data_IF_660480846433
#
_entry.id   IF_660480846433
#
_cell.length_a   1.000
_cell.length_b   1.000
_cell.length_c   1.000
_cell.angle_alpha   90.00
_cell.angle_beta   90.00
_cell.angle_gamma   90.00
#
_symmetry.space_group_name_H-M   'P 1'
#
loop_
_entity.id
_entity.type
_entity.pdbx_description
1 polymer ?
#
# COMPACT_ATOMS: atom_id res chain seq x y z
N UNK A 1 -33.24 -19.88 -24.65
CA UNK A 1 -31.95 -19.80 -23.98
C UNK A 1 -30.81 -18.20 -24.48
N UNK A 2 -31.68 -18.02 -25.45
CA UNK A 2 -30.23 -17.09 -25.96
C UNK A 2 -30.67 -15.37 -25.95
N UNK A 3 -31.93 -15.15 -25.07
CA UNK A 3 -32.57 -14.04 -24.73
C UNK A 3 -32.17 -13.47 -23.36
N UNK A 4 -31.66 -14.12 -22.36
CA UNK A 4 -31.24 -13.53 -20.69
C UNK A 4 -29.85 -12.65 -20.95
N UNK A 5 -29.19 -12.78 -22.04
CA UNK A 5 -27.62 -12.54 -22.15
C UNK A 5 -27.06 -11.12 -22.72
N UNK A 6 -28.00 -10.72 -23.20
CA UNK A 6 -28.47 -9.27 -24.11
C UNK A 6 -28.88 -8.16 -23.68
N UNK A 7 -29.70 -8.37 -22.34
CA UNK A 7 -30.15 -7.20 -21.86
C UNK A 7 -28.88 -6.50 -21.01
N UNK A 8 -28.09 -6.48 -20.10
CA UNK A 8 -26.74 -6.19 -19.20
C UNK A 8 -26.16 -5.19 -19.80
N UNK A 9 -25.89 -5.40 -21.70
CA UNK A 9 -24.39 -5.22 -22.02
C UNK A 9 -25.36 -3.84 -22.81
N UNK A 10 -26.30 -3.22 -22.97
CA UNK A 10 -26.87 -1.92 -23.62
C UNK A 10 -27.36 -0.43 -23.10
N UNK A 11 -27.17 -0.85 -21.44
CA UNK A 11 -27.33 0.61 -20.80
C UNK A 11 -26.18 1.19 -20.73
N UNK A 12 -25.58 2.20 -20.46
CA UNK A 12 -24.83 3.47 -20.16
C UNK A 12 -24.57 2.77 -18.48
N UNK A 13 -23.06 2.47 -18.36
CA UNK A 13 -22.29 2.16 -16.94
C UNK A 13 -23.01 3.44 -16.12
N UNK A 14 -23.76 3.69 -15.41
CA UNK A 14 -23.88 4.50 -14.13
C UNK A 14 -22.58 4.67 -13.43
N UNK A 15 -22.13 5.63 -13.48
CA UNK A 15 -21.37 6.30 -13.22
C UNK A 15 -20.87 6.88 -11.50
N UNK A 16 -22.67 6.48 -11.56
CA UNK A 16 -22.86 7.07 -10.16
C UNK A 16 -22.43 6.37 -9.27
N UNK A 17 -21.75 6.25 -8.27
CA UNK A 17 -21.55 5.67 -7.26
C UNK A 17 -22.25 4.97 -6.51
N UNK A 18 -22.45 3.63 -6.41
CA UNK A 18 -23.44 2.90 -5.90
C UNK A 18 -23.41 3.19 -4.21
N UNK A 19 -21.99 3.38 -3.41
CA UNK A 19 -22.30 3.94 -2.24
C UNK A 19 -21.61 5.65 -2.59
N UNK A 20 -22.10 6.30 -1.57
CA UNK A 20 -21.44 7.74 -1.51
C UNK A 20 -20.89 8.07 -0.02
N UNK A 21 -19.93 7.90 0.38
CA UNK A 21 -19.06 7.68 2.16
C UNK A 21 -19.24 9.03 2.49
N UNK A 22 -20.11 10.01 1.99
CA UNK A 22 -20.42 11.51 2.45
C UNK A 22 -20.00 12.03 3.64
N UNK A 23 -20.05 11.03 4.77
CA UNK A 23 -20.08 10.77 6.20
C UNK A 23 -19.41 9.50 6.91
N UNK A 24 -18.42 9.27 6.39
CA UNK A 24 -17.54 8.74 6.51
C UNK A 24 -16.71 9.51 7.37
N UNK A 25 -16.68 8.89 8.66
CA UNK A 25 -16.11 9.94 10.05
C UNK A 25 -15.29 8.61 10.96
N UNK A 26 -14.69 7.65 10.42
CA UNK A 26 -14.32 6.73 10.87
C UNK A 26 -12.28 6.54 10.90
N UNK A 27 -11.71 6.52 11.66
CA UNK A 27 -11.60 6.12 12.93
C UNK A 27 -12.33 7.08 14.09
N UNK A 28 -12.52 7.21 14.80
CA UNK A 28 -12.62 8.46 16.22
C UNK A 28 -11.35 9.14 16.54
N UNK A 29 -11.21 9.86 17.08
CA UNK A 29 -9.83 10.64 17.87
C UNK A 29 -9.14 9.70 18.18
N UNK A 30 -9.72 8.72 19.26
CA UNK A 30 -8.71 7.98 19.94
C UNK A 30 -8.26 6.84 18.89
N UNK A 31 -8.92 6.66 17.99
CA UNK A 31 -8.76 5.60 17.18
C UNK A 31 -9.50 4.32 17.19
N UNK A 32 -11.05 4.32 17.13
CA UNK A 32 -11.95 3.34 17.08
C UNK A 32 -12.85 3.62 16.52
N UNK A 33 -13.27 2.04 15.69
CA UNK A 33 -13.90 2.03 14.70
C UNK A 33 -14.95 1.56 16.15
N UNK A 34 -16.02 2.29 15.99
CA UNK A 34 -16.89 1.52 17.00
C UNK A 34 -16.23 1.07 18.27
N UNK A 35 -16.28 -0.29 18.57
CA UNK A 35 -16.26 -0.77 20.10
C UNK A 35 -14.82 -1.18 19.55
N UNK A 36 -13.99 -1.59 18.55
CA UNK A 36 -12.80 -1.88 17.89
C UNK A 36 -11.96 -0.98 17.72
N UNK A 37 -11.08 -1.44 17.63
CA UNK A 37 -9.34 -0.11 17.45
C UNK A 37 -8.88 0.24 18.39
N UNK A 38 -8.48 1.14 18.72
CA UNK A 38 -7.99 2.19 19.85
C UNK A 38 -6.43 1.81 19.97
N UNK A 39 -6.17 2.31 21.23
CA UNK A 39 -4.73 2.31 21.05
C UNK A 39 -4.41 1.68 22.67
N UNK A 40 -3.93 -0.06 22.71
CA UNK A 40 -3.92 -1.00 23.71
C UNK A 40 -2.14 -1.09 23.59
N UNK A 41 -1.19 -0.55 24.20
CA UNK A 41 0.12 -0.78 23.92
C UNK A 41 0.49 -0.53 25.33
N UNK A 42 1.95 -1.06 25.80
CA UNK A 42 2.90 -0.15 26.72
C UNK A 42 3.40 1.12 26.71
N UNK A 43 3.47 1.51 27.96
CA UNK A 43 3.63 3.03 28.63
C UNK A 43 4.49 3.77 27.63
N UNK A 44 5.64 3.22 27.45
CA UNK A 44 6.81 2.72 26.44
C UNK A 44 7.33 3.05 25.28
N UNK A 45 5.85 2.80 24.40
CA UNK A 45 5.66 2.64 23.16
C UNK A 45 4.74 3.94 23.02
N UNK A 46 3.90 4.48 23.68
CA UNK A 46 2.99 5.96 23.72
C UNK A 46 3.58 6.94 23.03
N UNK A 47 4.60 7.23 23.32
CA UNK A 47 5.49 8.59 22.32
C UNK A 47 5.67 8.31 21.10
N UNK A 48 6.21 6.95 21.00
CA UNK A 48 6.61 6.53 19.61
C UNK A 48 5.35 6.79 18.24
N UNK A 49 4.12 6.32 18.79
CA UNK A 49 2.91 6.38 18.33
C UNK A 49 2.53 7.56 18.27
N UNK A 50 2.38 8.55 19.14
CA UNK A 50 2.16 9.61 19.25
C UNK A 50 2.82 10.93 18.06
N UNK A 51 4.32 10.39 18.13
CA UNK A 51 5.08 11.01 16.96
C UNK A 51 4.91 10.27 15.52
N UNK A 52 4.48 9.44 15.48
CA UNK A 52 4.07 8.76 14.09
C UNK A 52 2.56 9.48 13.41
N UNK A 53 1.96 9.48 14.65
CA UNK A 53 0.55 10.21 14.34
C UNK A 53 0.47 11.76 14.01
N UNK A 54 1.46 12.45 14.84
CA UNK A 54 1.59 13.48 14.29
C UNK A 54 2.31 13.84 12.67
N UNK A 55 3.42 13.37 12.57
CA UNK A 55 4.37 13.25 11.74
C UNK A 55 3.09 12.97 10.64
N UNK A 56 2.43 11.90 10.56
CA UNK A 56 1.45 11.20 9.00
C UNK A 56 0.32 12.39 9.17
N UNK A 57 0.17 13.35 10.13
CA UNK A 57 -1.07 13.88 10.40
C UNK A 57 -0.93 15.05 9.48
N UNK A 58 0.57 15.43 9.18
CA UNK A 58 1.07 16.18 8.84
C UNK A 58 1.89 16.42 7.24
N UNK A 59 1.71 15.03 7.05
CA UNK A 59 2.44 15.05 5.63
C UNK A 59 1.17 14.06 4.29
N UNK A 60 0.56 13.96 5.57
CA UNK A 60 -0.77 13.37 4.24
C UNK A 60 -1.59 14.42 3.60
N UNK A 61 -1.62 15.55 4.02
CA UNK A 61 -1.70 16.87 3.20
C UNK A 61 -0.57 17.37 2.43
N UNK A 62 0.74 17.08 2.68
CA UNK A 62 1.63 17.87 2.24
C UNK A 62 1.64 17.32 0.76
N UNK A 63 1.73 18.09 -0.35
CA UNK A 63 2.11 18.50 -1.32
C UNK A 63 3.01 17.74 -2.29
N UNK A 64 4.30 17.65 -1.19
CA UNK A 64 5.68 17.69 -2.03
C UNK A 64 5.65 16.00 -1.60
N UNK A 65 5.00 15.88 -0.64
CA UNK A 65 4.99 14.12 0.04
C UNK A 65 4.19 13.31 -0.88
N UNK A 66 3.20 13.73 -1.06
CA UNK A 66 2.00 13.44 -2.28
C UNK A 66 2.37 13.07 -3.43
N UNK A 67 2.90 13.90 -3.96
CA UNK A 67 4.21 14.02 -4.94
C UNK A 67 4.97 12.82 -5.19
N UNK A 68 5.92 12.93 -4.45
CA UNK A 68 6.68 11.70 -3.76
C UNK A 68 6.56 10.49 -3.89
N UNK A 69 5.27 10.11 -3.71
CA UNK A 69 4.47 8.89 -3.18
C UNK A 69 3.93 8.96 -4.50
N UNK A 70 3.12 9.41 -4.98
CA UNK A 70 2.20 9.10 -6.45
C UNK A 70 3.71 9.24 -7.35
N UNK A 71 4.12 9.44 -7.30
CA UNK A 71 6.25 9.35 -8.36
C UNK A 71 6.01 7.67 -8.51
N UNK A 72 6.63 7.21 -6.86
CA UNK A 72 7.15 6.01 -6.31
C UNK A 72 5.93 4.82 -7.13
N UNK A 73 4.96 5.10 -6.39
CA UNK A 73 3.62 4.47 -7.15
C UNK A 73 3.64 4.20 -8.71
N UNK A 74 3.59 5.10 -8.84
CA UNK A 74 3.66 4.87 -10.92
C UNK A 74 4.94 4.25 -11.25
N UNK A 75 5.79 4.62 -10.79
CA UNK A 75 7.41 4.31 -11.67
C UNK A 75 8.10 3.03 -10.90
N UNK A 76 8.13 3.06 -9.85
CA UNK A 76 8.20 1.95 -9.09
C UNK A 76 7.49 0.98 -8.68
N UNK A 77 6.47 0.62 -7.94
CA UNK A 77 4.83 -0.30 -7.79
C UNK A 77 4.15 -0.50 -9.55
N UNK A 78 4.11 0.67 -10.19
CA UNK A 78 4.00 0.05 -11.32
C UNK A 78 2.27 0.23 -11.68
N UNK A 79 1.94 0.99 -11.25
CA UNK A 79 0.23 1.74 -10.38
C UNK A 79 0.19 2.62 -11.92
N UNK A 80 -1.68 2.30 -12.13
CA UNK A 80 -2.14 1.87 -12.03
C UNK A 80 -2.47 0.27 -12.09
N UNK A 81 -2.85 -0.32 -11.50
CA UNK A 81 -2.89 -2.35 -11.56
C UNK A 81 -4.33 -1.98 -12.89
N UNK A 82 -4.58 -2.62 -13.93
CA UNK A 82 -5.30 -3.05 -14.32
C UNK A 82 -6.87 -3.73 -14.03
N UNK A 83 -7.59 -3.85 -14.62
CA UNK A 83 -8.96 -4.22 -14.64
C UNK A 83 -9.22 -5.57 -15.49
N UNK A 84 -9.05 -7.13 -15.10
CA UNK A 84 -8.96 -7.79 -15.92
C UNK A 84 -10.58 -8.91 -16.22
N UNK A 85 -11.15 -8.88 -17.07
CA UNK A 85 -12.04 -9.23 -17.36
C UNK A 85 -12.17 -11.33 -17.44
N UNK A 86 -12.55 -11.44 -16.40
CA UNK A 86 -11.94 -13.18 -16.65
C UNK A 86 -13.26 -13.76 -17.37
N UNK A 87 -13.41 -13.63 -18.70
CA UNK A 87 -14.67 -14.08 -19.24
C UNK A 87 -15.06 -15.64 -19.21
N UNK A 88 -14.05 -17.10 -19.27
CA UNK A 88 -13.52 -17.84 -18.97
C UNK A 88 -14.24 -18.33 -17.76
N UNK A 89 -13.80 -17.86 -16.54
CA UNK A 89 -14.96 -18.05 -15.23
C UNK A 89 -16.26 -17.69 -15.45
N UNK A 90 -16.73 -16.76 -16.18
CA UNK A 90 -18.06 -16.09 -15.99
C UNK A 90 -18.64 -16.83 -16.90
N UNK A 91 -18.39 -17.01 -17.88
CA UNK A 91 -18.87 -17.95 -18.69
C UNK A 91 -19.26 -19.39 -17.94
N UNK A 92 -18.13 -19.90 -17.56
CA UNK A 92 -18.48 -21.24 -16.62
C UNK A 92 -19.34 -21.32 -15.58
N UNK A 93 -19.33 -20.25 -14.84
CA UNK A 93 -20.78 -19.90 -13.51
C UNK A 93 -21.99 -19.42 -13.93
N UNK A 94 -22.34 -19.24 -15.14
CA UNK A 94 -23.58 -19.08 -15.93
C UNK A 94 -24.27 -17.59 -15.32
N UNK A 95 -23.56 -16.54 -14.07
CA UNK A 95 -23.92 -15.61 -13.54
C UNK A 95 -23.48 -14.51 -13.75
N UNK A 96 -23.00 -13.79 -12.69
CA UNK A 96 -22.52 -12.24 -12.62
C UNK A 96 -20.60 -12.66 -13.39
N UNK A 97 -20.25 -11.28 -14.33
CA UNK A 97 -19.16 -11.52 -14.82
C UNK A 97 -17.70 -10.50 -13.87
N UNK A 98 -17.66 -11.83 -13.90
CA UNK A 98 -16.12 -11.10 -13.04
C UNK A 98 -14.96 -11.27 -13.44
N UNK A 99 -14.44 -10.15 -12.56
CA UNK A 99 -13.36 -8.87 -12.76
C UNK A 99 -12.41 -9.01 -11.47
N UNK A 100 -11.05 -9.19 -12.06
CA UNK A 100 -9.79 -9.28 -11.25
C UNK A 100 -9.23 -7.71 -11.03
N UNK A 101 -9.26 -7.41 -10.25
CA UNK A 101 -8.35 -6.22 -9.60
C UNK A 101 -6.22 -6.42 -9.26
N UNK A 102 -6.28 -6.09 -11.05
CA UNK A 102 -4.91 -7.19 -10.92
C UNK A 102 -3.51 -6.52 -10.21
N UNK A 103 -3.28 -6.29 -8.65
CA UNK A 103 -2.71 -5.83 -7.49
C UNK A 103 -1.55 -7.31 -7.55
N UNK A 104 -1.58 -8.30 -8.30
CA UNK A 104 -0.69 -9.48 -8.55
C UNK A 104 0.48 -8.91 -9.60
N UNK A 105 0.23 -7.70 -10.36
CA UNK A 105 0.82 -7.17 -11.32
C UNK A 105 1.90 -6.26 -10.61
N UNK A 106 1.74 -6.01 -9.17
CA UNK A 106 2.91 -4.70 -8.19
C UNK A 106 4.19 -5.11 -8.72
N UNK A 107 5.06 -4.60 -8.38
CA UNK A 107 6.72 -4.61 -8.69
C UNK A 107 6.93 -6.08 -8.09
N UNK A 108 6.42 -6.22 -6.88
CA UNK A 108 6.62 -7.01 -5.79
C UNK A 108 5.95 -8.47 -5.72
N UNK A 109 4.91 -8.48 -6.79
CA UNK A 109 3.72 -9.55 -6.75
C UNK A 109 2.56 -8.77 -5.88
N UNK A 110 2.14 -8.15 -5.03
CA UNK A 110 1.75 -7.77 -3.97
C UNK A 110 0.99 -6.66 -3.91
N UNK A 111 -0.20 -6.51 -3.16
CA UNK A 111 -0.73 -5.02 -3.46
C UNK A 111 0.06 -4.21 -1.90
N UNK A 112 0.63 -5.15 -0.89
CA UNK A 112 1.59 -4.93 0.48
C UNK A 112 2.46 -3.84 0.20
N UNK A 113 3.48 -3.61 -0.77
CA UNK A 113 4.06 -2.56 -1.43
C UNK A 113 3.58 -0.91 -1.49
N UNK A 114 2.38 -0.74 -1.80
CA UNK A 114 1.59 0.56 -1.63
C UNK A 114 1.66 0.69 -0.45
N UNK A 115 1.44 0.13 0.59
CA UNK A 115 1.89 0.89 1.87
C UNK A 115 3.19 1.01 2.57
N UNK A 116 3.91 -0.04 2.31
CA UNK A 116 5.28 0.16 2.67
C UNK A 116 6.00 1.45 2.20
N UNK A 117 5.66 1.31 0.77
CA UNK A 117 6.29 2.38 -0.05
C UNK A 117 6.10 3.66 0.59
N UNK A 118 4.66 4.11 1.25
CA UNK A 118 4.21 4.74 2.15
C UNK A 118 4.54 5.54 3.19
N UNK A 119 5.18 3.96 3.64
CA UNK A 119 6.07 4.27 5.63
C UNK A 119 6.71 4.31 5.28
N UNK A 120 7.86 3.87 4.01
CA UNK A 120 9.18 4.16 4.20
C UNK A 120 9.51 5.86 3.87
N UNK A 121 8.70 6.00 2.92
CA UNK A 121 8.81 7.60 2.71
C UNK A 121 8.46 8.53 4.15
N UNK A 122 7.30 7.54 4.89
CA UNK A 122 7.12 8.97 6.28
C UNK A 122 8.36 8.61 7.05
N UNK A 123 9.04 7.25 6.95
CA UNK A 123 10.27 7.09 8.01
C UNK A 123 11.36 8.06 7.81
N UNK A 124 12.02 8.23 6.21
CA UNK A 124 12.67 9.03 5.97
C UNK A 124 12.41 10.56 6.15
N UNK A 125 10.96 10.99 5.93
CA UNK A 125 10.85 12.35 6.81
C UNK A 125 10.90 12.64 8.00
N UNK A 126 10.81 11.36 8.60
CA UNK A 126 10.70 11.37 10.13
C UNK A 126 12.34 11.52 10.22
N UNK A 127 13.60 11.46 9.81
CA UNK A 127 14.55 11.27 10.06
C UNK A 127 15.30 10.26 10.49
N UNK A 128 14.02 9.48 10.57
CA UNK A 128 14.83 7.72 10.79
C UNK A 128 15.72 7.18 10.27
N UNK A 129 17.18 6.59 10.68
CA UNK A 129 18.28 5.79 10.26
C UNK A 129 17.43 4.70 9.63
N UNK A 130 16.66 4.16 10.49
CA UNK A 130 16.28 2.22 10.16
C UNK A 130 14.98 2.21 10.06
N UNK A 131 14.72 1.98 8.76
CA UNK A 131 13.35 1.06 8.70
C UNK A 131 13.01 -0.11 9.00
N UNK A 132 12.45 -0.62 10.09
CA UNK A 132 11.94 -2.12 10.15
C UNK A 132 11.07 -2.77 10.07
N UNK A 133 10.57 -3.96 9.35
CA UNK A 133 9.01 -3.97 9.07
C UNK A 133 9.13 -5.95 9.33
N UNK A 134 8.30 -6.01 10.29
CA UNK A 134 7.88 -7.52 10.44
C UNK A 134 6.18 -7.73 9.38
N UNK A 135 6.71 -7.92 8.46
CA UNK A 135 5.65 -8.71 7.27
C UNK A 135 5.98 -10.44 7.47
N UNK A 136 5.06 -10.85 7.21
CA UNK A 136 5.58 -11.94 6.96
C UNK A 136 5.21 -12.61 5.15
N UNK A 137 6.09 -12.53 4.81
CA UNK A 137 6.56 -12.87 3.37
C UNK A 137 5.76 -14.01 2.75
N UNK A 138 5.57 -13.91 1.58
CA UNK A 138 4.86 -14.67 0.86
C UNK A 138 5.57 -15.56 0.13
N UNK A 139 5.76 -17.04 0.48
CA UNK A 139 6.72 -17.95 0.60
C UNK A 139 7.48 -17.98 -0.77
N UNK A 140 8.77 -17.38 -1.07
CA UNK A 140 9.85 -18.15 -2.11
C UNK A 140 10.38 -16.80 -2.86
N UNK A 141 11.67 -16.25 -3.09
CA UNK A 141 12.54 -17.02 -3.50
C UNK A 141 13.98 -16.57 -2.31
N UNK A 142 14.86 -17.24 -1.25
CA UNK A 142 15.86 -16.88 -1.12
C UNK A 142 16.48 -17.26 0.56
N UNK A 143 17.31 -18.65 0.48
CA UNK A 143 17.53 -18.72 2.09
C UNK A 143 18.70 -18.15 2.33
N UNK A 144 18.67 -16.89 2.62
CA UNK A 144 19.96 -16.58 3.06
C UNK A 144 19.26 -16.34 4.65
N UNK A 145 19.99 -16.45 5.67
CA UNK A 145 20.08 -16.11 7.06
C UNK A 145 20.39 -14.05 6.91
N UNK A 146 19.09 -13.99 7.50
CA UNK A 146 19.37 -12.16 7.63
C UNK A 146 20.68 -11.75 8.30
N UNK A 147 21.59 -11.06 7.43
CA UNK A 147 22.60 -10.78 8.44
C UNK A 147 22.29 -9.77 9.59
N UNK A 148 22.70 -10.25 10.16
CA UNK A 148 23.15 -9.28 11.19
C UNK A 148 23.49 -7.83 10.83
N UNK A 149 23.20 -6.65 10.74
CA UNK A 149 23.74 -5.13 11.39
C UNK A 149 25.09 -5.17 10.33
N UNK A 150 25.16 -5.00 9.01
CA UNK A 150 26.10 -4.76 8.36
C UNK A 150 25.87 -3.23 7.78
N UNK A 151 26.95 -2.61 7.61
CA UNK A 151 27.05 -1.02 6.85
C UNK A 151 27.23 -1.15 5.36
N UNK A 152 26.00 -0.81 4.61
CA UNK A 152 26.18 -0.97 3.53
C UNK A 152 26.69 0.07 2.64
N UNK A 153 27.33 -0.69 1.19
CA UNK A 153 28.03 0.71 0.37
C UNK A 153 27.05 1.56 -0.34
N UNK A 154 27.63 2.26 -0.63
CA UNK A 154 26.89 3.68 -2.05
C UNK A 154 26.43 2.95 -3.02
N UNK A 155 25.58 2.93 -3.79
CA UNK A 155 25.21 2.94 -4.93
C UNK A 155 23.69 2.75 -5.13
N UNK A 156 23.36 3.62 -6.56
CA UNK A 156 21.78 3.71 -6.55
C UNK A 156 21.11 4.46 -5.92
N UNK A 157 21.30 5.49 -5.28
CA UNK A 157 20.27 7.21 -5.92
C UNK A 157 21.09 7.84 -6.06
N UNK A 158 20.51 8.60 -6.86
CA UNK A 158 21.14 9.65 -7.62
C UNK A 158 21.02 10.75 -6.76
N UNK A 159 22.26 11.65 -6.90
CA UNK A 159 23.35 12.12 -5.89
C UNK A 159 21.89 13.22 -5.04
N UNK A 160 21.92 13.09 -3.82
CA UNK A 160 21.71 14.01 -3.04
C UNK A 160 22.29 13.63 -1.24
N UNK A 161 23.69 14.53 -1.04
CA UNK A 161 24.71 13.72 -0.21
C UNK A 161 24.13 14.50 1.40
N UNK A 162 22.87 14.04 1.78
CA UNK A 162 22.23 14.10 3.52
C UNK A 162 21.90 13.07 4.02
N UNK A 163 22.18 13.02 5.40
CA UNK A 163 21.79 12.19 6.41
C UNK A 163 20.45 11.16 6.29
N UNK A 164 21.46 10.03 6.67
CA UNK A 164 21.01 9.29 7.07
C UNK A 164 19.35 8.27 6.09
N UNK A 165 20.01 7.69 4.85
CA UNK A 165 19.21 7.66 3.78
C UNK A 165 18.86 5.62 4.06
N UNK A 166 17.46 5.74 4.06
CA UNK A 166 16.92 4.60 4.03
C UNK A 166 16.87 3.87 2.64
N UNK A 167 16.95 3.22 2.15
CA UNK A 167 17.72 2.69 0.64
C UNK A 167 16.09 2.18 0.07
N UNK A 168 15.98 1.34 -1.16
CA UNK A 168 14.75 1.40 -1.45
C UNK A 168 14.74 -0.34 -0.89
N UNK A 169 16.17 -0.99 -1.16
CA UNK A 169 16.63 -2.64 -0.45
C UNK A 169 16.21 -2.57 0.24
N UNK A 170 15.91 -1.92 1.02
CA UNK A 170 15.70 -2.10 2.53
C UNK A 170 13.81 -2.35 2.56
N UNK A 171 13.19 -1.47 1.74
CA UNK A 171 12.07 -1.89 1.11
C UNK A 171 11.30 -3.22 1.04
N UNK A 172 12.12 -3.66 -0.65
CA UNK A 172 12.09 -5.31 -1.19
C UNK A 172 11.69 -6.04 0.41
N UNK A 173 13.33 -6.51 1.26
CA UNK A 173 13.16 -7.17 2.48
C UNK A 173 11.76 -6.94 3.39
N UNK A 174 11.01 -5.99 3.03
CA UNK A 174 9.47 -5.94 4.25
C UNK A 174 8.26 -6.35 3.49
N UNK A 175 8.73 -6.72 2.01
CA UNK A 175 7.45 -7.10 1.06
C UNK A 175 7.13 -8.56 0.58
N UNK A 176 8.77 -9.26 0.49
CA UNK A 176 8.80 -10.46 0.08
C UNK A 176 8.70 -11.66 1.16
#
# INVERSE_FOLDING_TARGET
MKEFTTRYLREPFDSTPLFHAEHYQLPDVRGHFGPYGGVFVSETLIHALDELNEAYARLKEDAVFLAEFRRELKHFVGRPSPIYHAERWSNMLGGGQIYFKREDLNHTGAHKINNVIGQALLAKRMGKPRFRSRMRGLHGQRGREAPSAERLPDEIAGRDRGAGRIRFEDVEGCVE
#
